data_IF_887118990514
#
_entry.id   IF_887118990514
#
_cell.length_a   1.000
_cell.length_b   1.000
_cell.length_c   1.000
_cell.angle_alpha   90.00
_cell.angle_beta   90.00
_cell.angle_gamma   90.00
#
_symmetry.space_group_name_H-M   'P 1'
#
loop_
_entity.id
_entity.type
_entity.pdbx_description
1 polymer ?
#
# COMPACT_ATOMS: atom_id res chain seq x y z
N UNK A 1 -5.71 0.73 -15.49
CA UNK A 1 -5.65 1.56 -14.53
C UNK A 1 -6.18 1.31 -13.22
N UNK A 2 -6.14 1.42 -12.59
CA UNK A 2 -6.56 1.24 -10.79
C UNK A 2 -8.35 2.14 -11.05
N UNK A 3 -8.95 1.34 -9.87
CA UNK A 3 -10.40 1.88 -9.75
C UNK A 3 -10.28 3.59 -9.34
N UNK A 4 -9.18 3.35 -7.71
CA UNK A 4 -8.85 4.31 -7.08
C UNK A 4 -8.59 5.82 -7.83
N UNK A 5 -7.20 5.24 -8.80
CA UNK A 5 -7.24 6.13 -9.85
C UNK A 5 -7.81 7.25 -10.76
N UNK A 6 -8.72 6.00 -11.34
CA UNK A 6 -9.86 6.49 -12.03
C UNK A 6 -10.71 7.40 -11.28
N UNK A 7 -11.57 7.04 -10.10
CA UNK A 7 -12.15 8.05 -9.30
C UNK A 7 -11.87 9.25 -8.93
N UNK A 8 -10.37 8.96 -8.78
CA UNK A 8 -9.45 10.37 -8.05
C UNK A 8 -9.22 11.35 -9.57
N UNK A 9 -9.30 11.17 -10.81
CA UNK A 9 -9.74 12.07 -11.69
C UNK A 9 -10.47 12.59 -11.79
N UNK A 10 -11.53 11.38 -11.76
CA UNK A 10 -13.11 11.82 -11.81
C UNK A 10 -13.70 13.14 -10.60
N UNK A 11 -13.25 12.99 -9.18
CA UNK A 11 -13.21 13.86 -8.68
C UNK A 11 -12.43 15.25 -8.65
N UNK A 12 -11.30 15.11 -9.71
CA UNK A 12 -10.55 16.37 -10.17
C UNK A 12 -11.04 17.07 -11.05
N UNK A 13 -11.83 16.19 -11.86
CA UNK A 13 -12.05 16.43 -13.16
C UNK A 13 -11.00 16.31 -14.54
N UNK A 14 -10.51 15.91 -13.87
CA UNK A 14 -9.05 15.26 -15.39
C UNK A 14 -9.59 14.26 -16.08
N UNK A 15 -10.46 13.30 -15.81
CA UNK A 15 -11.09 12.12 -16.22
C UNK A 15 -10.95 12.38 -17.82
N UNK A 16 -10.85 11.38 -18.18
CA UNK A 16 -10.49 11.37 -19.88
C UNK A 16 -11.50 9.95 -20.58
N UNK A 17 -12.30 10.22 -21.46
CA UNK A 17 -12.85 8.24 -22.15
C UNK A 17 -11.88 7.49 -21.81
N UNK A 18 -10.72 7.62 -22.00
CA UNK A 18 -9.20 6.83 -22.14
C UNK A 18 -9.52 5.86 -21.34
N UNK A 19 -9.38 6.42 -19.79
CA UNK A 19 -8.91 6.06 -18.35
C UNK A 19 -10.21 5.08 -17.98
N UNK A 20 -11.32 5.09 -18.18
CA UNK A 20 -12.33 4.24 -17.94
C UNK A 20 -12.06 3.05 -18.95
N UNK A 21 -11.88 2.99 -20.43
CA UNK A 21 -11.03 1.66 -21.23
C UNK A 21 -10.39 1.43 -20.90
N UNK A 22 -9.15 2.00 -19.89
CA UNK A 22 -8.22 1.94 -19.33
C UNK A 22 -8.08 0.60 -18.23
N UNK A 23 -9.41 1.34 -17.36
CA UNK A 23 -10.06 0.45 -16.28
C UNK A 23 -10.24 -0.75 -16.74
N UNK A 24 -10.79 -0.64 -17.88
CA UNK A 24 -11.88 -1.96 -17.94
C UNK A 24 -11.01 -2.76 -18.70
N UNK A 25 -10.03 -2.75 -19.56
CA UNK A 25 -8.50 -3.85 -19.73
C UNK A 25 -8.49 -4.14 -18.89
N UNK A 26 -7.85 -3.35 -17.53
CA UNK A 26 -7.30 -3.84 -16.49
C UNK A 26 -7.98 -4.68 -15.47
N UNK A 27 -9.39 -4.96 -15.72
CA UNK A 27 -10.52 -5.52 -15.17
C UNK A 27 -11.04 -7.16 -16.24
N UNK A 28 -10.33 -7.09 -17.63
CA UNK A 28 -11.05 -8.06 -18.10
C UNK A 28 -10.92 -9.54 -17.82
N UNK A 29 -10.58 -9.64 -16.54
CA UNK A 29 -9.93 -11.40 -16.07
C UNK A 29 -11.63 -11.75 -14.95
N UNK A 30 -12.76 -10.65 -14.91
CA UNK A 30 -13.48 -10.66 -14.10
C UNK A 30 -14.21 -11.27 -14.95
N UNK A 31 -14.34 -11.21 -16.15
CA UNK A 31 -15.15 -12.20 -17.23
C UNK A 31 -16.79 -11.46 -17.88
N UNK A 32 -17.22 -10.01 -16.57
CA UNK A 32 -18.22 -9.63 -16.89
C UNK A 32 -18.57 -9.12 -18.71
N UNK A 33 -19.74 -8.92 -18.96
CA UNK A 33 -19.93 -8.67 -20.36
C UNK A 33 -19.97 -7.29 -20.50
N UNK A 34 -20.25 -6.49 -19.74
CA UNK A 34 -20.58 -5.04 -19.53
C UNK A 34 -18.68 -4.22 -19.03
N UNK A 35 -18.17 -5.14 -18.84
CA UNK A 35 -16.25 -4.71 -18.64
C UNK A 35 -16.41 -5.08 -20.00
N UNK A 36 -16.27 -6.03 -20.42
CA UNK A 36 -15.90 -6.65 -22.11
C UNK A 36 -15.90 -5.34 -23.24
N UNK A 37 -17.95 -4.92 -23.14
CA UNK A 37 -17.79 -4.02 -24.06
C UNK A 37 -17.55 -2.69 -23.55
N UNK A 38 -16.84 -2.11 -22.58
CA UNK A 38 -16.33 -0.98 -22.10
C UNK A 38 -14.90 -0.79 -22.57
N UNK A 39 -14.36 -2.07 -22.71
CA UNK A 39 -12.59 -2.93 -22.69
C UNK A 39 -12.63 -2.96 -24.50
N UNK A 40 -13.47 -3.48 -25.08
CA UNK A 40 -13.67 -2.99 -26.68
C UNK A 40 -13.91 -1.69 -27.55
N UNK A 41 -14.27 -1.19 -26.40
CA UNK A 41 -14.23 0.65 -27.31
C UNK A 41 -13.19 1.35 -27.75
N UNK A 42 -13.12 1.99 -28.69
CA UNK A 42 -12.26 2.36 -29.74
C UNK A 42 -12.47 3.19 -30.37
N UNK A 43 -11.70 4.44 -31.08
CA UNK A 43 -11.52 5.42 -32.00
C UNK A 43 -11.95 6.65 -31.14
N UNK A 44 -12.91 7.45 -31.55
CA UNK A 44 -13.42 8.67 -31.05
C UNK A 44 -14.14 8.40 -29.85
N UNK A 45 -13.93 8.51 -28.61
CA UNK A 45 -14.70 8.08 -27.32
C UNK A 45 -15.51 9.08 -27.19
N UNK A 46 -16.72 9.39 -26.73
CA UNK A 46 -17.57 10.06 -26.15
C UNK A 46 -17.34 9.79 -24.88
N UNK A 47 -17.34 10.71 -24.15
CA UNK A 47 -16.65 10.69 -22.50
C UNK A 47 -18.30 10.19 -21.62
N UNK A 48 -19.51 11.03 -22.18
CA UNK A 48 -20.88 10.55 -21.67
C UNK A 48 -21.21 9.45 -21.61
N UNK A 49 -21.31 8.77 -23.11
CA UNK A 49 -21.45 7.45 -23.44
C UNK A 49 -20.45 6.58 -22.43
N UNK A 50 -19.51 6.31 -22.46
CA UNK A 50 -17.94 5.94 -21.72
C UNK A 50 -18.64 5.58 -20.60
N UNK A 51 -19.03 6.81 -20.04
CA UNK A 51 -19.24 6.81 -18.21
C UNK A 51 -20.71 6.33 -18.72
N UNK A 52 -21.41 6.74 -18.86
CA UNK A 52 -22.66 5.23 -18.61
C UNK A 52 -21.90 3.79 -19.12
N UNK A 53 -21.61 3.04 -20.22
CA UNK A 53 -20.81 2.08 -20.01
C UNK A 53 -19.88 1.70 -18.26
N UNK A 54 -19.74 2.83 -18.32
CA UNK A 54 -18.87 2.12 -16.81
C UNK A 54 -20.16 2.43 -16.05
N UNK A 55 -20.62 3.32 -15.66
CA UNK A 55 -21.79 2.89 -14.56
C UNK A 55 -22.11 1.48 -14.51
N UNK A 56 -22.83 1.14 -15.47
CA UNK A 56 -23.33 -0.12 -16.21
C UNK A 56 -22.50 -1.32 -15.77
N UNK A 57 -21.40 -1.22 -15.72
CA UNK A 57 -19.75 -1.85 -15.58
C UNK A 57 -19.52 -2.16 -13.89
N UNK A 58 -19.56 -0.49 -13.33
CA UNK A 58 -19.67 -1.11 -11.47
C UNK A 58 -20.76 -1.67 -10.93
N UNK A 59 -22.37 -1.23 -11.84
CA UNK A 59 -23.18 -2.15 -11.01
C UNK A 59 -23.40 -3.57 -11.51
N UNK A 60 -23.02 -3.84 -12.55
CA UNK A 60 -22.21 -5.48 -12.58
C UNK A 60 -21.63 -5.98 -11.63
N UNK A 61 -20.76 -5.54 -11.25
CA UNK A 61 -19.70 -6.38 -10.26
C UNK A 61 -20.06 -6.32 -9.12
N UNK A 62 -20.98 -4.69 -8.73
CA UNK A 62 -21.53 -4.48 -7.40
C UNK A 62 -20.70 -4.26 -6.18
N UNK A 63 -20.01 -3.09 -7.27
CA UNK A 63 -18.81 -2.02 -6.24
C UNK A 63 -19.65 -0.78 -6.24
N UNK A 64 -18.93 -0.27 -4.87
CA UNK A 64 -19.33 0.83 -4.36
C UNK A 64 -18.39 1.78 -4.97
N UNK A 65 -18.40 3.29 -5.12
CA UNK A 65 -17.59 4.25 -5.23
C UNK A 65 -16.57 4.28 -4.31
N UNK A 66 -15.42 4.58 -4.25
CA UNK A 66 -14.31 4.48 -3.40
C UNK A 66 -14.92 6.17 -2.76
N UNK A 67 -14.26 6.36 -1.30
CA UNK A 67 -14.88 8.14 -1.30
C UNK A 67 -13.90 8.74 -1.96
N UNK A 68 -13.76 10.29 -1.70
CA UNK A 68 -12.70 11.26 -2.28
C UNK A 68 -11.33 11.15 -1.40
N UNK A 69 -11.17 11.00 -0.09
CA UNK A 69 -9.67 10.76 0.63
C UNK A 69 -9.13 9.18 0.32
N UNK A 70 -9.96 8.29 0.14
CA UNK A 70 -9.44 7.30 -0.37
C UNK A 70 -8.77 7.46 -1.50
N UNK A 71 -9.36 7.97 -2.54
CA UNK A 71 -8.79 8.27 -3.91
C UNK A 71 -7.64 9.07 -3.63
N UNK A 72 -7.70 10.24 -3.02
CA UNK A 72 -6.33 11.54 -2.59
C UNK A 72 -4.92 10.58 -1.84
N UNK A 73 -5.85 9.82 -1.57
CA UNK A 73 -4.88 8.74 -0.48
C UNK A 73 -4.29 7.55 -1.66
N UNK A 74 -4.77 7.01 -2.13
CA UNK A 74 -3.93 6.45 -3.42
C UNK A 74 -3.56 6.71 -3.86
N UNK A 75 -3.73 7.96 -4.43
CA UNK A 75 -2.87 9.22 -5.73
C UNK A 75 -1.38 9.40 -4.67
N UNK A 76 -1.61 9.97 -4.24
CA UNK A 76 -0.62 10.26 -3.08
C UNK A 76 0.50 9.22 -2.84
N UNK A 77 0.20 7.86 -2.70
CA UNK A 77 1.16 6.99 -2.49
C UNK A 77 1.73 6.52 -4.01
N UNK A 78 0.59 6.40 -4.87
CA UNK A 78 1.16 6.12 -6.35
C UNK A 78 2.23 7.42 -6.52
N UNK A 79 2.25 8.49 -6.85
CA UNK A 79 2.79 9.56 -6.69
C UNK A 79 4.50 10.01 -6.05
N UNK A 80 4.71 9.01 -4.75
CA UNK A 80 5.21 9.32 -3.39
C UNK A 80 6.29 7.82 -4.28
N UNK A 81 5.41 6.66 -4.70
CA UNK A 81 5.99 5.05 -5.06
C UNK A 81 6.87 5.68 -6.23
N UNK A 82 6.38 6.54 -7.21
CA UNK A 82 7.45 7.04 -8.13
C UNK A 82 8.63 7.77 -7.63
N UNK A 83 8.90 8.45 -6.76
CA UNK A 83 9.68 9.19 -6.29
C UNK A 83 11.14 8.21 -6.21
N UNK A 84 10.71 6.93 -5.64
CA UNK A 84 11.37 5.79 -5.49
C UNK A 84 12.38 5.12 -6.66
N UNK A 85 11.75 5.29 -7.48
CA UNK A 85 12.63 4.68 -8.96
C UNK A 85 13.08 5.64 -9.82
N UNK A 86 14.46 5.61 -10.26
CA UNK A 86 15.49 6.23 -11.07
C UNK A 86 14.13 7.04 -12.31
N UNK A 87 13.62 7.96 -11.95
CA UNK A 87 12.96 8.98 -12.76
C UNK A 87 13.50 10.39 -13.26
N UNK A 88 13.15 11.24 -14.51
CA UNK A 88 13.62 12.72 -14.80
C UNK A 88 12.28 12.90 -14.40
N UNK A 89 11.32 13.02 -13.92
CA UNK A 89 10.50 13.84 -13.50
C UNK A 89 10.10 14.43 -11.92
N UNK A 90 10.74 13.91 -11.33
CA UNK A 90 11.34 13.73 -9.69
C UNK A 90 10.09 15.27 -9.16
N UNK A 91 10.63 16.39 -9.64
CA UNK A 91 10.27 17.99 -9.58
C UNK A 91 9.09 18.33 -10.02
N UNK A 92 8.28 17.34 -10.91
CA UNK A 92 6.94 17.73 -11.56
C UNK A 92 6.22 16.62 -10.44
N UNK A 93 6.67 15.47 -10.00
CA UNK A 93 5.44 14.50 -9.43
C UNK A 93 5.49 15.25 -7.52
N UNK A 94 6.80 15.82 -7.37
CA UNK A 94 6.81 17.13 -5.84
C UNK A 94 5.94 17.86 -6.30
N UNK A 95 5.59 18.99 -7.03
CA UNK A 95 4.85 19.35 -7.21
C UNK A 95 3.76 19.27 -7.36
N UNK A 96 3.28 18.11 -7.83
CA UNK A 96 1.77 17.50 -7.70
C UNK A 96 1.40 16.67 -6.34
N UNK A 97 2.34 16.31 -5.83
CA UNK A 97 2.05 16.10 -4.47
C UNK A 97 1.41 17.14 -3.72
N UNK A 98 2.77 18.09 -3.68
CA UNK A 98 2.82 19.47 -3.04
C UNK A 98 0.60 20.28 -3.40
N UNK A 99 0.56 20.44 -4.45
CA UNK A 99 -0.91 21.00 -4.73
C UNK A 99 -1.38 20.38 -4.38
N UNK A 100 -1.72 18.75 -4.69
CA UNK A 100 -2.57 17.97 -4.25
C UNK A 100 -2.89 18.15 -2.72
N UNK A 101 -2.04 17.65 -2.05
CA UNK A 101 -1.96 17.89 -0.43
C UNK A 101 -2.51 19.62 0.08
N UNK A 102 -2.49 20.48 -0.55
CA UNK A 102 -2.71 22.07 -0.65
C UNK A 102 -4.52 21.76 -0.91
N UNK A 103 -4.96 21.16 -2.10
CA UNK A 103 -6.19 20.96 -2.52
C UNK A 103 -7.13 20.27 -1.57
N UNK A 104 -7.18 19.40 -0.58
CA UNK A 104 -7.39 18.68 -0.03
C UNK A 104 -7.10 18.69 1.47
N UNK A 105 -6.60 20.33 1.97
CA UNK A 105 -6.35 20.60 3.56
C UNK A 105 -5.02 19.50 4.58
N UNK A 106 -4.77 18.89 3.40
CA UNK A 106 -3.69 17.70 3.85
C UNK A 106 -2.45 18.29 5.00
N UNK A 107 -2.31 19.71 5.90
CA UNK A 107 -1.49 19.81 6.39
C UNK A 107 -0.08 19.11 6.76
N UNK A 108 -0.41 17.98 7.21
CA UNK A 108 0.70 17.25 7.54
C UNK A 108 1.68 16.83 6.60
N UNK A 109 0.91 16.86 5.45
CA UNK A 109 1.32 16.18 4.23
C UNK A 109 2.21 16.78 3.36
N UNK A 110 1.42 18.05 3.54
CA UNK A 110 1.98 19.29 3.29
C UNK A 110 3.57 19.72 3.64
N UNK A 111 3.52 20.27 5.11
CA UNK A 111 4.41 19.98 5.57
C UNK A 111 5.88 19.55 5.76
N UNK A 112 5.41 18.01 5.39
CA UNK A 112 6.84 17.00 5.31
C UNK A 112 7.09 17.78 4.10
N UNK A 113 6.81 17.87 2.72
CA UNK A 113 7.29 18.47 1.47
C UNK A 113 7.67 19.81 1.28
N UNK A 114 7.51 20.77 2.18
CA UNK A 114 7.77 22.25 2.16
C UNK A 114 8.95 22.66 1.85
N UNK A 115 10.22 22.02 2.70
CA UNK A 115 11.09 22.29 2.45
C UNK A 115 11.95 22.30 1.31
N UNK A 116 11.36 20.59 0.21
CA UNK A 116 11.96 20.62 -1.28
C UNK A 116 11.44 21.68 -2.09
N UNK A 117 10.08 21.86 -1.63
CA UNK A 117 8.99 22.67 -3.10
C UNK A 117 9.81 23.73 -2.77
N UNK A 118 10.21 25.05 -1.68
CA UNK A 118 10.65 25.86 -1.42
C UNK A 118 12.02 25.72 -1.98
N UNK A 119 12.62 24.55 -1.95
CA UNK A 119 14.35 24.79 -2.84
C UNK A 119 14.07 24.47 -4.36
N UNK A 120 12.78 23.95 -4.83
CA UNK A 120 13.00 24.07 -6.39
C UNK A 120 12.27 24.98 -6.87
N UNK A 121 11.53 26.12 -5.91
CA UNK A 121 11.32 27.35 -6.49
C UNK A 121 11.87 27.85 -6.16
N UNK A 122 13.10 28.22 -5.33
CA UNK A 122 14.24 28.83 -5.29
C UNK A 122 14.87 28.63 -6.44
N UNK A 123 15.43 27.21 -6.92
CA UNK A 123 15.96 26.74 -7.71
C UNK A 123 15.35 27.15 -9.35
N UNK A 124 14.16 27.48 -9.45
CA UNK A 124 13.24 27.59 -11.33
C UNK A 124 13.30 29.05 -11.23
N UNK A 125 12.40 29.95 -9.80
CA UNK A 125 12.16 31.24 -10.07
C UNK A 125 12.62 32.04 -8.89
N UNK A 126 13.44 31.93 -8.21
CA UNK A 126 14.51 32.16 -7.04
C UNK A 126 16.14 32.85 -7.65
N UNK A 127 17.35 33.46 -6.61
CA UNK A 127 18.24 34.32 -6.85
C UNK A 127 19.05 32.70 -7.12
N UNK A 128 18.69 31.37 -6.00
CA UNK A 128 19.37 30.34 -6.40
C UNK A 128 20.56 30.65 -5.10
N UNK A 129 19.83 31.26 -4.08
CA UNK A 129 20.80 31.30 -3.19
C UNK A 129 21.86 30.29 -2.43
N UNK A 130 21.67 29.52 -2.91
CA UNK A 130 22.19 27.98 -1.69
C UNK A 130 22.71 27.55 -2.92
N UNK A 131 22.91 27.78 -4.63
CA UNK A 131 23.54 26.99 -5.68
C UNK A 131 22.90 25.67 -5.77
N UNK A 132 21.23 25.58 -5.96
CA UNK A 132 21.09 24.39 -6.09
C UNK A 132 21.35 23.66 -7.69
N UNK A 133 21.48 22.47 -7.76
CA UNK A 133 21.72 22.20 -8.92
C UNK A 133 20.29 20.78 -9.22
N UNK A 134 19.99 20.97 -10.66
CA UNK A 134 19.08 19.80 -10.97
C UNK A 134 19.62 18.37 -10.08
N UNK A 135 20.44 18.19 -10.24
CA UNK A 135 21.32 16.75 -9.68
C UNK A 135 20.93 16.74 -8.12
N UNK A 136 21.26 17.98 -7.31
CA UNK A 136 21.09 17.86 -5.91
C UNK A 136 19.87 17.75 -5.56
N UNK A 137 18.81 18.70 -6.23
CA UNK A 137 17.37 18.63 -5.98
C UNK A 137 16.73 17.15 -6.18
N UNK A 138 17.14 16.27 -6.95
CA UNK A 138 17.02 14.81 -7.39
C UNK A 138 17.21 14.06 -6.12
N UNK A 139 18.74 14.32 -5.53
CA UNK A 139 19.07 13.91 -4.40
C UNK A 139 18.52 13.87 -3.12
N UNK A 140 18.17 15.21 -2.96
CA UNK A 140 17.28 15.69 -1.98
C UNK A 140 15.90 15.03 -2.10
N UNK A 141 15.35 15.00 -3.38
CA UNK A 141 13.70 14.36 -3.30
C UNK A 141 14.16 13.03 -3.27
N UNK A 142 14.87 12.10 -3.70
CA UNK A 142 15.11 10.81 -3.41
C UNK A 142 15.41 10.45 -1.90
N UNK A 143 16.24 10.88 -1.45
CA UNK A 143 16.65 10.38 -0.15
C UNK A 143 15.58 11.31 0.86
N UNK A 144 14.75 12.20 0.80
CA UNK A 144 13.74 12.78 1.80
C UNK A 144 12.39 11.62 1.34
N UNK A 145 12.13 10.70 0.09
CA UNK A 145 11.00 10.14 -0.39
C UNK A 145 11.39 9.08 0.71
N UNK A 146 12.71 8.45 0.59
CA UNK A 146 12.95 7.29 1.15
C UNK A 146 12.72 7.52 2.66
N UNK A 147 13.09 8.38 3.19
CA UNK A 147 12.75 8.61 4.42
C UNK A 147 11.39 8.58 4.55
N UNK A 148 10.53 9.06 4.05
CA UNK A 148 9.02 9.29 4.40
C UNK A 148 8.37 7.69 4.29
N UNK A 149 9.36 6.95 3.32
CA UNK A 149 8.48 5.17 3.17
C UNK A 149 8.78 4.59 4.15
N UNK A 150 9.15 4.62 5.27
CA UNK A 150 9.18 4.07 6.32
C UNK A 150 8.60 4.78 7.45
N UNK A 151 8.28 5.91 7.56
CA UNK A 151 7.73 6.49 9.20
C UNK A 151 6.36 6.19 8.58
N UNK A 152 5.11 6.22 7.73
CA UNK A 152 3.99 6.22 8.26
C UNK A 152 3.18 5.27 8.51
N UNK A 153 3.03 5.00 9.97
CA UNK A 153 2.37 3.98 10.69
C UNK A 153 0.49 3.90 10.25
N UNK A 154 0.36 2.93 9.75
CA UNK A 154 -1.25 3.37 9.62
C UNK A 154 -2.23 3.75 11.16
N UNK A 155 -3.46 4.10 10.56
CA UNK A 155 -4.04 4.55 11.89
C UNK A 155 -4.93 3.32 11.95
N UNK A 156 -4.85 1.99 11.35
CA UNK A 156 -5.59 0.91 11.73
C UNK A 156 -5.52 0.59 13.61
N UNK A 157 -6.30 0.17 13.69
CA UNK A 157 -5.85 -0.32 15.46
C UNK A 157 -6.47 -2.16 15.50
N UNK A 158 -5.11 -2.52 16.01
CA UNK A 158 -5.23 -3.91 16.37
C UNK A 158 -5.71 -4.55 17.74
N UNK A 159 -6.26 -3.88 18.21
CA UNK A 159 -6.42 -3.71 19.97
C UNK A 159 -7.11 -4.99 20.23
N UNK A 160 -7.63 -5.72 19.84
CA UNK A 160 -8.26 -7.31 19.70
C UNK A 160 -7.68 -8.27 19.95
N UNK A 161 -6.47 -8.00 18.91
CA UNK A 161 -5.58 -8.93 19.16
C UNK A 161 -4.22 -8.78 20.54
N UNK A 162 -4.10 -7.66 20.68
CA UNK A 162 -3.50 -7.39 21.82
C UNK A 162 -3.84 -8.27 23.46
N UNK A 163 -2.19 -8.61 23.74
CA UNK A 163 -2.70 -9.10 25.06
C UNK A 163 -3.04 -10.69 24.38
N UNK A 164 -3.78 -11.16 23.53
CA UNK A 164 -3.70 -12.60 23.03
C UNK A 164 -2.57 -13.28 23.21
N UNK A 165 -2.53 -14.61 23.30
CA UNK A 165 -1.60 -15.54 23.76
C UNK A 165 -1.19 -16.35 22.12
N UNK A 166 -0.17 -16.88 21.56
CA UNK A 166 0.22 -17.86 20.40
C UNK A 166 -0.74 -19.20 21.39
N UNK A 167 -1.15 -19.60 20.58
CA UNK A 167 -1.76 -21.33 20.87
C UNK A 167 -0.86 -22.12 20.41
N UNK A 168 -0.74 -22.19 19.04
CA UNK A 168 0.39 -23.24 18.14
C UNK A 168 0.49 -22.18 16.54
N UNK A 169 1.04 -23.07 16.38
CA UNK A 169 1.88 -23.01 14.69
C UNK A 169 1.39 -24.21 13.69
N UNK A 170 0.79 -23.52 12.68
CA UNK A 170 -0.13 -24.60 11.43
C UNK A 170 1.09 -23.96 10.15
N UNK A 171 1.10 -24.57 9.61
CA UNK A 171 2.40 -24.85 8.28
C UNK A 171 2.38 -25.99 7.44
N UNK A 172 1.22 -26.26 6.90
CA UNK A 172 0.90 -27.46 6.20
C UNK A 172 0.31 -26.63 4.94
N UNK A 173 0.02 -25.70 4.82
CA UNK A 173 -0.56 -24.78 3.24
C UNK A 173 -0.14 -23.40 3.65
N UNK A 174 -0.51 -22.85 5.14
CA UNK A 174 0.49 -21.33 5.12
C UNK A 174 0.41 -21.28 5.99
N UNK A 175 1.60 -20.47 6.52
CA UNK A 175 2.17 -19.92 7.92
C UNK A 175 0.66 -19.42 8.63
N UNK A 176 0.36 -20.14 9.47
CA UNK A 176 -0.61 -19.81 10.37
C UNK A 176 -0.22 -19.21 11.64
N UNK A 177 -0.45 -18.43 12.09
CA UNK A 177 -0.33 -18.45 13.83
C UNK A 177 -1.61 -18.35 14.55
N UNK A 178 -1.83 -19.72 15.60
CA UNK A 178 -2.85 -19.42 16.45
C UNK A 178 -3.08 -19.05 17.73
N UNK A 179 -3.63 -17.60 17.77
CA UNK A 179 -4.10 -17.30 18.96
C UNK A 179 -5.38 -17.64 19.84
N UNK A 180 -5.16 -17.26 21.25
CA UNK A 180 -6.15 -17.60 21.86
C UNK A 180 -7.90 -17.32 21.54
N UNK A 181 -7.85 -16.60 20.54
CA UNK A 181 -9.29 -16.17 19.92
C UNK A 181 -8.90 -15.57 18.74
N UNK A 182 -8.62 -16.70 17.72
CA UNK A 182 -8.56 -16.23 16.12
C UNK A 182 -6.81 -16.86 15.75
N UNK A 183 -6.49 -15.68 14.47
CA UNK A 183 -5.56 -16.07 13.78
C UNK A 183 -4.66 -15.48 13.17
N UNK A 184 -3.88 -14.98 12.82
CA UNK A 184 -2.44 -14.37 11.84
C UNK A 184 -2.54 -15.24 11.15
N UNK A 185 -2.73 -15.35 9.68
CA UNK A 185 -2.65 -16.18 8.62
C UNK A 185 -1.70 -15.23 7.60
N UNK A 186 -0.58 -15.76 7.13
CA UNK A 186 0.13 -15.27 6.28
C UNK A 186 0.81 -15.45 5.37
N UNK A 187 0.68 -15.31 3.99
CA UNK A 187 0.85 -15.77 2.81
C UNK A 187 1.84 -14.91 1.95
N UNK A 188 2.01 -13.93 2.56
CA UNK A 188 3.35 -12.83 2.29
C UNK A 188 5.09 -13.90 2.57
N UNK A 189 6.03 -13.29 2.04
CA UNK A 189 7.54 -13.25 2.83
C UNK A 189 7.16 -12.73 3.80
N UNK A 190 8.33 -13.46 5.05
CA UNK A 190 8.15 -13.24 6.47
C UNK A 190 9.83 -13.24 6.89
N UNK A 191 9.88 -12.73 8.46
CA UNK A 191 11.03 -13.19 9.08
C UNK A 191 10.37 -12.95 10.51
N UNK A 192 11.17 -13.29 11.44
CA UNK A 192 11.08 -13.73 13.04
C UNK A 192 12.35 -13.00 13.25
N UNK A 193 12.74 -11.73 13.97
CA UNK A 193 14.10 -11.37 14.83
C UNK A 193 13.48 -10.85 16.11
N UNK A 194 14.66 -10.73 16.67
CA UNK A 194 14.43 -10.28 18.04
C UNK A 194 15.40 -8.81 17.92
N UNK A 195 15.91 -8.18 18.94
CA UNK A 195 16.50 -6.98 19.42
C UNK A 195 18.00 -7.22 18.38
N UNK A 196 18.51 -8.35 18.90
CA UNK A 196 19.65 -8.75 18.12
C UNK A 196 20.18 -8.48 17.00
N UNK A 197 18.62 -9.49 16.15
CA UNK A 197 19.11 -9.33 15.09
C UNK A 197 18.10 -10.54 14.00
N UNK A 198 17.86 -10.80 13.08
CA UNK A 198 17.16 -11.83 12.47
C UNK A 198 17.46 -12.99 12.86
N UNK A 199 16.35 -14.06 13.72
CA UNK A 199 16.57 -15.60 14.03
C UNK A 199 16.16 -15.95 12.63
N UNK A 200 15.11 -16.28 12.13
CA UNK A 200 14.90 -17.07 11.07
C UNK A 200 13.70 -15.87 9.69
N UNK A 201 14.11 -17.02 8.88
CA UNK A 201 13.38 -16.26 7.45
C UNK A 201 12.39 -17.27 6.82
N UNK A 202 11.60 -17.01 5.90
CA UNK A 202 10.93 -18.32 5.44
C UNK A 202 11.84 -18.87 4.37
N UNK A 203 12.94 -18.46 3.85
CA UNK A 203 14.17 -19.32 2.81
C UNK A 203 14.64 -19.80 3.53
N UNK A 204 14.58 -19.89 5.10
CA UNK A 204 15.89 -20.18 5.56
C UNK A 204 14.59 -21.92 6.04
N UNK A 205 13.36 -21.73 6.08
CA UNK A 205 12.05 -22.90 5.88
C UNK A 205 12.31 -23.69 4.79
N UNK A 206 12.39 -22.72 3.86
CA UNK A 206 12.06 -23.96 2.04
C UNK A 206 13.50 -24.01 2.00
N UNK A 207 14.78 -23.55 2.14
CA UNK A 207 15.72 -24.02 1.83
C UNK A 207 16.23 -25.42 2.89
N UNK A 208 15.46 -25.91 3.60
CA UNK A 208 15.60 -26.81 5.02
C UNK A 208 16.88 -26.34 5.97
N UNK A 209 17.08 -25.37 5.76
CA UNK A 209 18.04 -24.29 7.22
C UNK A 209 17.70 -24.88 8.33
N UNK A 210 16.29 -24.56 8.44
CA UNK A 210 15.71 -24.31 9.73
C UNK A 210 14.06 -25.29 9.67
N UNK A 211 14.04 -25.87 10.68
CA UNK A 211 12.57 -26.78 11.05
C UNK A 211 11.25 -25.76 11.35
N UNK A 212 10.42 -26.29 11.00
CA UNK A 212 8.85 -25.20 11.57
C UNK A 212 9.07 -25.35 13.21
N UNK A 213 9.87 -26.18 13.68
CA UNK A 213 9.57 -26.63 15.37
C UNK A 213 10.62 -25.51 16.16
N UNK A 214 11.55 -24.47 14.98
CA UNK A 214 12.39 -23.63 15.69
C UNK A 214 10.68 -22.10 15.76
N UNK A 215 10.02 -22.18 14.63
CA UNK A 215 9.37 -21.11 14.76
C UNK A 215 8.18 -21.54 15.71
N UNK A 216 8.22 -22.47 16.32
CA UNK A 216 6.84 -23.02 17.19
C UNK A 216 7.97 -22.44 18.69
N UNK A 217 9.06 -22.66 19.01
CA UNK A 217 10.23 -22.76 20.22
C UNK A 217 10.11 -21.25 20.29
N UNK A 218 9.93 -20.22 18.85
CA UNK A 218 10.11 -18.77 19.05
C UNK A 218 8.74 -18.17 19.34
N UNK A 219 7.69 -18.89 18.88
CA UNK A 219 6.56 -17.83 19.13
C UNK A 219 5.47 -18.67 20.08
N UNK A 220 5.54 -20.09 20.02
CA UNK A 220 4.38 -20.84 20.86
C UNK A 220 4.49 -19.91 22.55
N UNK A 221 3.04 -19.58 22.74
CA UNK A 221 3.20 -19.39 24.65
C UNK A 221 3.46 -17.73 24.65
N UNK A 222 4.36 -16.64 23.77
CA UNK A 222 4.49 -15.61 23.78
C UNK A 222 3.07 -14.81 23.66
N UNK A 223 2.88 -13.92 24.13
CA UNK A 223 1.79 -12.55 24.05
C UNK A 223 1.94 -11.63 23.16
N UNK A 224 1.16 -11.16 22.58
CA UNK A 224 1.07 -10.02 20.88
C UNK A 224 1.19 -8.64 22.01
N UNK A 225 2.38 -8.45 21.95
CA UNK A 225 2.41 -7.07 22.91
C UNK A 225 2.14 -5.93 22.00
N UNK A 226 1.99 -5.84 20.53
CA UNK A 226 2.15 -4.80 19.82
C UNK A 226 1.77 -5.26 18.39
N UNK A 227 1.16 -4.68 17.37
CA UNK A 227 0.97 -4.76 15.77
C UNK A 227 1.01 -3.43 15.13
N UNK A 228 2.28 -3.08 14.04
CA UNK A 228 2.09 -1.98 13.45
C UNK A 228 2.33 -2.07 12.25
N UNK A 229 1.14 -1.57 11.26
CA UNK A 229 1.30 -1.49 9.60
C UNK A 229 1.87 -0.22 9.21
N UNK A 230 2.85 -0.38 8.50
CA UNK A 230 3.32 0.58 7.86
C UNK A 230 2.89 0.82 6.28
N UNK A 231 2.05 1.92 6.01
CA UNK A 231 1.37 2.18 4.96
C UNK A 231 1.86 2.27 3.33
N UNK A 232 3.37 2.95 3.73
CA UNK A 232 3.81 3.74 2.35
C UNK A 232 5.08 1.98 1.80
N UNK A 233 5.89 1.25 3.32
CA UNK A 233 6.21 0.16 2.65
C UNK A 233 5.35 -0.70 3.48
N UNK A 234 4.64 -1.30 2.80
CA UNK A 234 3.28 -2.33 2.91
C UNK A 234 4.01 -3.46 4.20
N UNK A 235 4.14 -2.91 5.64
CA UNK A 235 5.31 -4.06 6.31
C UNK A 235 3.88 -4.13 7.51
N UNK A 236 3.86 -5.44 8.13
CA UNK A 236 2.66 -5.39 9.20
C UNK A 236 4.05 -6.13 10.37
N UNK A 237 4.19 -5.48 11.77
CA UNK A 237 5.33 -6.20 12.30
C UNK A 237 3.56 -6.47 13.50
N UNK A 238 4.52 -7.90 13.88
CA UNK A 238 3.62 -7.97 14.95
C UNK A 238 4.64 -8.71 16.28
N UNK A 239 4.82 -8.07 17.37
CA UNK A 239 5.55 -8.07 17.92
C UNK A 239 5.14 -9.09 19.45
N UNK A 240 5.39 -10.10 19.70
CA UNK A 240 5.27 -11.44 20.43
C UNK A 240 6.38 -10.95 21.92
N UNK A 241 5.88 -10.86 22.83
CA UNK A 241 7.31 -9.85 23.77
C UNK A 241 8.50 -9.81 23.18
N UNK A 242 9.62 -10.25 23.41
CA UNK A 242 10.84 -10.09 22.67
C UNK A 242 11.20 -9.94 21.23
N UNK A 243 9.66 -11.00 20.65
CA UNK A 243 10.36 -11.16 19.62
C UNK A 243 9.09 -10.83 18.12
N UNK A 244 9.92 -10.34 17.26
CA UNK A 244 8.92 -9.93 16.30
C UNK A 244 8.59 -10.79 15.18
N UNK A 245 7.65 -10.86 14.37
CA UNK A 245 7.52 -11.04 12.93
C UNK A 245 7.24 -10.12 12.36
N UNK A 246 7.63 -9.60 11.15
CA UNK A 246 7.98 -8.91 10.10
C UNK A 246 7.56 -9.91 9.11
N UNK A 247 6.67 -9.26 8.76
CA UNK A 247 5.23 -9.72 7.47
C UNK A 247 5.54 -8.58 5.96
N UNK A 248 6.26 -8.96 5.11
CA UNK A 248 6.53 -8.03 3.75
C UNK A 248 5.35 -8.58 3.07
N UNK A 249 5.10 -7.36 2.31
CA UNK A 249 4.37 -7.41 1.63
C UNK A 249 4.56 -7.35 -0.20
N UNK A 250 5.11 -8.26 -0.35
CA UNK A 250 5.63 -8.58 -1.48
C UNK A 250 4.98 -9.34 -2.43
N UNK A 251 3.91 -8.54 -2.79
CA UNK A 251 2.32 -9.50 -3.41
C UNK A 251 3.18 -9.07 -5.20
N UNK A 252 3.24 -10.34 -5.74
CA UNK A 252 2.82 -10.54 -6.94
C UNK A 252 1.17 -11.25 -6.78
N UNK A 253 0.22 -11.60 -7.58
CA UNK A 253 -1.35 -11.54 -7.70
C UNK A 253 -2.08 -12.25 -6.79
N UNK A 254 -1.35 -12.78 -5.39
CA UNK A 254 -1.87 -13.63 -4.70
C UNK A 254 -1.38 -13.68 -3.47
N UNK A 255 -0.53 -12.98 -3.15
CA UNK A 255 0.18 -13.27 -1.64
C UNK A 255 -0.67 -11.58 -0.77
N UNK A 256 -1.02 -12.10 0.05
CA UNK A 256 -1.51 -11.39 1.35
C UNK A 256 -1.22 -11.94 2.68
N UNK A 257 -1.62 -11.09 3.88
CA UNK A 257 -1.87 -11.34 4.97
C UNK A 257 -3.62 -11.63 5.59
N UNK A 258 -3.80 -12.02 6.75
CA UNK A 258 -5.47 -12.25 7.14
C UNK A 258 -5.52 -11.85 8.99
N UNK A 259 -5.70 -11.36 9.34
CA UNK A 259 -5.63 -11.18 11.30
C UNK A 259 -6.86 -11.19 11.18
N UNK A 260 -7.53 -12.51 12.43
CA UNK A 260 -9.54 -12.64 12.71
C UNK A 260 -9.09 -12.55 14.28
N UNK A 261 -10.08 -12.65 14.60
CA UNK A 261 -10.57 -12.92 15.83
C UNK A 261 -11.71 -13.88 16.00
N UNK A 262 -12.37 -13.82 16.57
CA UNK A 262 -13.48 -15.31 16.88
C UNK A 262 -14.61 -14.35 17.25
N UNK A 263 -14.63 -12.91 17.54
CA UNK A 263 -15.51 -12.24 17.24
C UNK A 263 -15.51 -11.53 15.16
N UNK A 264 -16.33 -10.12 15.16
CA UNK A 264 -16.51 -9.73 14.36
C UNK A 264 -14.80 -9.07 13.27
N UNK A 265 -13.86 -9.28 13.98
CA UNK A 265 -12.82 -8.72 13.46
C UNK A 265 -12.42 -9.38 12.77
N UNK A 266 -12.14 -8.53 11.55
CA UNK A 266 -11.43 -9.07 10.46
C UNK A 266 -10.58 -8.31 9.55
N UNK A 267 -9.46 -8.05 9.39
CA UNK A 267 -8.74 -7.92 8.67
C UNK A 267 -7.94 -8.68 7.21
N UNK A 268 -7.94 -7.87 6.19
CA UNK A 268 -7.09 -8.50 5.31
C UNK A 268 -6.05 -7.64 4.31
N UNK A 269 -5.28 -7.84 4.20
CA UNK A 269 -4.34 -6.98 2.92
C UNK A 269 -4.34 -8.08 1.46
N UNK A 270 -5.18 -7.14 0.56
CA UNK A 270 -5.25 -7.98 -0.98
C UNK A 270 -3.75 -7.51 -1.68
N UNK A 271 -3.78 -8.29 -2.94
CA UNK A 271 -2.77 -7.68 -3.78
C UNK A 271 -2.15 -6.19 -3.83
N UNK A 272 -1.39 -5.48 -4.15
CA UNK A 272 -0.17 -4.69 -3.90
C UNK A 272 -0.66 -3.83 -2.47
N UNK A 273 -1.19 -4.56 -1.18
CA UNK A 273 -0.66 -4.10 0.15
C UNK A 273 -2.12 -2.85 0.37
N UNK A 274 -2.90 -2.88 -0.64
CA UNK A 274 -4.07 -2.93 0.28
C UNK A 274 -5.04 -3.39 1.28
N UNK A 275 -5.65 -2.53 2.45
CA UNK A 275 -5.86 -3.56 2.99
C UNK A 275 -7.73 -3.28 3.23
N UNK A 276 -8.29 -4.85 3.40
CA UNK A 276 -9.68 -3.93 3.20
C UNK A 276 -10.28 -5.02 4.36
#
# INVERSE_FOLDING_TARGET
MELLELYYKKYTGTVQASDYVGWANSYLYLDFLEIKKLASMKGKLNIFEIEKMFVDAINSIQREAPSKEQCVDYHLKCLHSQLLMPKKNAVSIVKEIYACTIANDLFEEQMNWQEISDAIDDFQYGDNDYGYTLDKIYEMIVAHARNLWHTKISKITFKELIGQKVTAIDSEVHFIIRLEKGAIIIECPWRIRDTGGILLGETDIQSNQSEWKSVKELLVGKKIEDIQLFEQCPLLIVQCDNVFVDVFHASSFFDGWTLTDEGDFYIFSMHGGSIA
#
